data_IF_273925071504
#
_entry.id   IF_273925071504
#
_cell.length_a   1.000
_cell.length_b   1.000
_cell.length_c   1.000
_cell.angle_alpha   90.00
_cell.angle_beta   90.00
_cell.angle_gamma   90.00
#
_symmetry.space_group_name_H-M   'P 1'
#
loop_
_entity.id
_entity.type
_entity.pdbx_description
1 polymer ?
#
# COMPACT_ATOMS: atom_id res chain seq x y z
N UNK A 1 17.28 29.23 -1.16
CA UNK A 1 16.91 28.13 -2.24
C UNK A 1 17.38 26.66 -1.61
N UNK A 2 16.07 26.34 -1.93
CA UNK A 2 16.14 25.06 -1.41
C UNK A 2 15.84 24.23 -2.11
N UNK A 3 16.76 23.13 -2.42
CA UNK A 3 17.53 22.30 -3.14
C UNK A 3 16.18 20.64 -2.70
N UNK A 4 15.35 20.69 -3.79
CA UNK A 4 14.39 19.27 -3.41
C UNK A 4 15.07 18.39 -3.91
N UNK A 5 15.68 17.15 -3.05
CA UNK A 5 16.25 16.12 -3.89
C UNK A 5 14.84 15.00 -3.97
N UNK A 6 14.69 14.86 -5.17
CA UNK A 6 13.58 14.06 -5.88
C UNK A 6 14.00 12.72 -6.11
N UNK A 7 14.14 11.85 -5.08
CA UNK A 7 15.18 10.30 -4.91
C UNK A 7 13.91 9.98 -6.22
N UNK A 8 14.61 9.58 -7.37
CA UNK A 8 13.57 8.83 -8.16
C UNK A 8 13.76 7.10 -8.30
N UNK A 9 12.67 6.29 -7.40
CA UNK A 9 13.62 5.24 -7.24
C UNK A 9 12.82 4.50 -8.56
N UNK A 10 13.92 4.08 -9.73
CA UNK A 10 13.35 3.12 -10.48
C UNK A 10 13.24 1.97 -10.65
N UNK A 11 12.06 1.26 -9.81
CA UNK A 11 11.32 -0.39 -10.12
C UNK A 11 11.23 -0.61 -11.75
N UNK A 12 11.28 -1.77 -12.12
CA UNK A 12 11.68 -2.19 -13.08
C UNK A 12 10.12 -2.96 -13.36
N UNK A 13 9.13 -2.58 -14.04
CA UNK A 13 7.78 -3.34 -14.14
C UNK A 13 7.92 -4.82 -14.91
N UNK A 14 7.81 -5.75 -14.39
CA UNK A 14 7.73 -6.74 -15.78
C UNK A 14 5.99 -7.26 -15.80
N UNK A 15 5.94 -7.25 -17.25
CA UNK A 15 4.25 -7.91 -17.71
C UNK A 15 4.12 -9.42 -17.31
N UNK A 16 3.37 -10.16 -17.11
CA UNK A 16 2.83 -11.50 -17.11
C UNK A 16 1.76 -11.42 -18.33
N UNK A 17 1.91 -12.93 -19.07
CA UNK A 17 1.16 -13.07 -19.95
C UNK A 17 -0.72 -12.74 -20.04
N UNK A 18 -0.72 -12.96 -18.66
CA UNK A 18 -2.27 -12.67 -18.32
C UNK A 18 -3.09 -10.77 -18.27
N UNK A 19 -2.20 -10.13 -18.15
CA UNK A 19 -2.50 -8.64 -18.06
C UNK A 19 -2.79 -8.65 -16.62
N UNK A 20 -2.24 -9.36 -15.76
CA UNK A 20 -2.44 -8.44 -14.24
C UNK A 20 -0.93 -7.84 -14.10
N UNK A 21 -1.61 -6.82 -13.57
CA UNK A 21 0.12 -6.31 -13.44
C UNK A 21 0.81 -6.86 -12.06
N UNK A 22 2.13 -7.40 -12.72
CA UNK A 22 2.90 -7.99 -11.94
C UNK A 22 3.10 -7.28 -10.87
N UNK A 23 3.51 -7.56 -9.15
CA UNK A 23 3.72 -7.31 -8.27
C UNK A 23 5.58 -6.11 -8.59
N UNK A 24 5.15 -4.95 -8.34
CA UNK A 24 6.50 -3.87 -8.08
C UNK A 24 7.03 -4.48 -6.81
N UNK A 25 8.58 -4.68 -7.55
CA UNK A 25 9.72 -4.80 -6.21
C UNK A 25 10.16 -3.83 -6.05
N UNK A 26 9.96 -3.36 -4.66
CA UNK A 26 10.71 -2.03 -4.49
C UNK A 26 12.12 -2.75 -3.78
N UNK A 27 13.38 -2.02 -3.76
CA UNK A 27 14.62 -2.27 -3.07
C UNK A 27 14.67 -2.25 -2.02
N UNK A 28 15.52 -2.86 -1.05
CA UNK A 28 15.72 -3.34 0.17
C UNK A 28 16.22 -1.70 0.99
N UNK A 29 15.96 -1.08 2.02
CA UNK A 29 16.77 -0.44 2.81
C UNK A 29 16.85 -0.80 4.23
N UNK A 30 18.41 -0.29 4.40
CA UNK A 30 19.35 -0.49 5.29
C UNK A 30 20.59 -1.13 4.97
N UNK A 31 20.92 -1.45 5.68
CA UNK A 31 22.32 -2.15 5.73
C UNK A 31 22.48 -3.28 4.97
N UNK A 32 23.62 -3.77 4.92
CA UNK A 32 24.04 -5.05 3.49
C UNK A 32 24.62 -6.14 3.98
N UNK A 33 24.32 -6.30 5.69
CA UNK A 33 24.64 -7.34 6.56
C UNK A 33 23.75 -8.12 6.53
N UNK A 34 24.10 -9.70 6.79
CA UNK A 34 23.03 -10.45 6.98
C UNK A 34 22.13 -11.61 5.67
N UNK A 35 22.18 -13.13 6.05
CA UNK A 35 21.63 -13.62 4.91
C UNK A 35 20.33 -12.62 3.90
N UNK A 36 20.34 -12.99 2.76
CA UNK A 36 18.94 -12.43 2.48
C UNK A 36 17.97 -13.35 2.49
N UNK A 37 16.57 -12.86 2.14
CA UNK A 37 15.63 -13.87 2.55
C UNK A 37 14.27 -13.01 1.63
N UNK A 38 13.50 -13.60 1.28
CA UNK A 38 12.19 -13.42 0.10
C UNK A 38 11.07 -14.01 0.08
N UNK A 39 10.29 -13.54 1.10
CA UNK A 39 8.74 -14.49 0.59
C UNK A 39 8.10 -14.48 -0.53
N UNK A 40 8.29 -13.37 -1.40
CA UNK A 40 7.36 -13.49 -2.68
C UNK A 40 6.37 -12.42 -2.85
N UNK A 41 5.88 -12.20 -3.96
CA UNK A 41 4.54 -11.85 -4.50
C UNK A 41 3.54 -12.23 -4.25
N UNK A 42 3.26 -13.43 -4.08
CA UNK A 42 2.54 -14.14 -4.89
C UNK A 42 1.10 -14.81 -3.31
N UNK A 43 0.79 -13.03 -2.59
CA UNK A 43 0.06 -12.78 -1.57
C UNK A 43 -1.21 -11.91 -1.71
N UNK A 44 -2.42 -12.18 -1.53
CA UNK A 44 -3.25 -11.02 -1.70
C UNK A 44 -2.79 -9.95 -0.47
N UNK A 45 -2.55 -10.48 0.37
CA UNK A 45 -2.63 -9.01 1.59
C UNK A 45 -1.69 -9.58 2.64
N UNK A 46 -1.34 -9.06 3.49
CA UNK A 46 -0.25 -9.15 4.56
C UNK A 46 -1.68 -9.01 6.08
N UNK A 47 -1.64 -10.52 6.87
CA UNK A 47 -2.64 -10.89 7.49
C UNK A 47 -2.31 -10.08 8.95
N UNK A 48 -1.05 -10.49 9.01
CA UNK A 48 -0.18 -10.38 10.30
C UNK A 48 1.61 -9.85 10.50
N UNK A 49 1.70 -8.57 11.46
CA UNK A 49 3.04 -8.55 11.36
C UNK A 49 4.06 -8.86 13.11
N UNK A 50 4.90 -9.72 13.08
CA UNK A 50 5.58 -9.95 14.17
C UNK A 50 7.06 -9.16 14.17
N UNK A 51 7.11 -8.59 15.20
CA UNK A 51 8.58 -7.95 15.47
C UNK A 51 8.88 -7.91 16.94
N UNK A 52 10.15 -8.59 16.68
CA UNK A 52 11.12 -8.63 18.42
C UNK A 52 11.73 -7.81 18.00
N UNK A 53 12.18 -6.81 19.13
CA UNK A 53 13.08 -6.47 19.66
C UNK A 53 13.84 -6.76 20.15
N UNK A 54 15.83 -6.06 20.41
CA UNK A 54 16.32 -6.78 21.27
C UNK A 54 17.44 -5.29 21.40
N UNK A 55 18.94 -5.78 22.62
CA UNK A 55 19.65 -4.95 22.76
C UNK A 55 20.07 -4.05 22.10
N UNK A 56 20.05 -4.51 20.24
CA UNK A 56 21.26 -3.74 19.57
C UNK A 56 19.90 -3.60 18.04
N UNK A 57 18.77 -3.65 18.48
CA UNK A 57 17.56 -3.17 17.24
C UNK A 57 16.70 -4.97 16.96
N UNK A 58 16.05 -4.45 16.18
CA UNK A 58 14.89 -5.27 16.14
C UNK A 58 16.26 -7.18 15.38
N UNK A 59 15.66 -7.47 16.32
CA UNK A 59 15.81 -9.41 16.04
C UNK A 59 15.48 -10.24 14.86
N UNK A 60 14.19 -10.29 14.61
CA UNK A 60 13.30 -10.76 13.84
C UNK A 60 11.70 -9.54 13.68
N UNK A 61 11.72 -10.21 11.86
CA UNK A 61 10.47 -10.33 11.59
C UNK A 61 9.77 -11.09 10.63
N UNK A 62 8.48 -10.85 11.18
CA UNK A 62 7.53 -12.59 10.22
C UNK A 62 6.46 -11.82 9.97
N UNK A 63 6.09 -12.39 9.15
CA UNK A 63 4.77 -12.13 8.02
C UNK A 63 3.59 -12.81 8.15
N UNK A 64 2.19 -12.82 8.74
CA UNK A 64 1.97 -13.76 8.25
C UNK A 64 1.04 -13.06 7.13
N UNK A 65 0.54 -14.07 5.97
CA UNK A 65 -0.05 -13.46 4.42
C UNK A 65 -1.55 -13.86 4.68
N UNK A 66 -2.21 -13.30 3.55
CA UNK A 66 -3.13 -14.11 3.10
C UNK A 66 -3.70 -14.15 1.66
N UNK A 67 -4.21 -15.40 1.56
CA UNK A 67 -4.42 -16.05 0.03
C UNK A 67 -5.68 -16.83 0.28
N UNK A 68 -6.66 -16.56 -0.97
CA UNK A 68 -7.70 -17.23 -1.48
C UNK A 68 -8.62 -17.37 -0.06
N UNK A 69 -8.38 -15.98 0.33
CA UNK A 69 -9.45 -15.76 1.79
C UNK A 69 -8.97 -16.49 3.03
N UNK A 70 -7.64 -16.86 2.81
CA UNK A 70 -6.89 -17.67 4.24
C UNK A 70 -5.51 -17.09 4.51
N UNK A 71 -5.14 -17.17 6.09
CA UNK A 71 -4.34 -16.56 6.36
C UNK A 71 -3.15 -18.12 6.24
N UNK A 72 -1.65 -17.69 5.93
CA UNK A 72 -0.48 -18.34 6.13
C UNK A 72 0.36 -17.85 6.68
N UNK A 73 0.74 -18.95 7.56
CA UNK A 73 2.07 -18.52 8.34
C UNK A 73 2.94 -18.58 7.51
N UNK A 74 4.17 -17.66 8.10
CA UNK A 74 5.40 -16.87 7.44
C UNK A 74 6.35 -17.58 7.93
N UNK A 75 7.46 -17.01 7.48
CA UNK A 75 9.17 -17.87 8.41
C UNK A 75 9.34 -16.57 8.89
N UNK A 76 9.97 -16.58 10.57
CA UNK A 76 11.02 -15.53 11.01
C UNK A 76 11.67 -15.01 10.12
N UNK A 77 12.38 -14.04 9.87
CA UNK A 77 13.67 -13.81 9.49
C UNK A 77 14.52 -12.69 10.73
N UNK A 78 15.71 -13.40 10.76
CA UNK A 78 16.28 -13.03 12.02
C UNK A 78 16.53 -13.88 13.02
N UNK A 79 16.82 -14.30 14.31
CA UNK A 79 16.80 -14.90 15.22
C UNK A 79 15.63 -14.75 16.53
N UNK A 80 15.20 -16.03 16.22
CA UNK A 80 13.98 -16.85 17.52
C UNK A 80 14.83 -16.58 18.98
N UNK A 81 13.85 -16.47 19.56
CA UNK A 81 14.48 -16.98 20.86
C UNK A 81 13.77 -16.23 22.05
N UNK A 82 14.02 -16.22 23.59
CA UNK A 82 13.30 -15.78 24.69
C UNK A 82 12.95 -14.33 24.29
N UNK A 83 11.63 -13.97 24.54
CA UNK A 83 11.12 -12.69 24.38
C UNK A 83 10.38 -12.36 24.23
N UNK A 84 9.80 -10.85 24.43
CA UNK A 84 8.82 -10.28 24.08
C UNK A 84 8.65 -10.02 22.50
N UNK A 85 7.29 -10.49 21.80
CA UNK A 85 7.20 -10.14 20.23
C UNK A 85 6.07 -9.13 20.15
N UNK A 86 6.02 -8.32 19.77
CA UNK A 86 4.80 -7.07 19.62
C UNK A 86 4.77 -7.40 18.35
N UNK A 87 3.11 -7.60 17.99
CA UNK A 87 2.40 -7.95 17.02
C UNK A 87 1.22 -6.61 16.35
N UNK A 88 1.09 -6.68 15.05
CA UNK A 88 -0.02 -5.83 14.73
C UNK A 88 -0.76 -6.62 13.54
N UNK A 89 -2.14 -6.63 13.58
CA UNK A 89 -2.99 -6.96 12.81
C UNK A 89 -3.47 -6.74 11.63
N UNK A 90 -3.99 -7.06 10.95
CA UNK A 90 -4.74 -6.05 9.70
C UNK A 90 -5.99 -6.74 9.02
N UNK A 91 -6.98 -6.03 9.40
CA UNK A 91 -8.17 -7.02 9.22
C UNK A 91 -8.81 -6.89 7.91
N UNK A 92 -7.52 -7.42 7.34
CA UNK A 92 -8.15 -7.80 5.58
C UNK A 92 -9.44 -8.47 4.79
N UNK A 93 -10.20 -9.16 5.96
CA UNK A 93 -11.55 -9.15 5.78
C UNK A 93 -12.48 -8.11 5.50
N UNK A 94 -12.15 -7.20 5.58
CA UNK A 94 -12.80 -5.61 5.77
C UNK A 94 -11.97 -5.09 5.69
N UNK A 95 -11.42 -5.46 3.94
CA UNK A 95 -10.85 -4.62 3.04
C UNK A 95 -9.42 -3.49 3.84
N UNK A 96 -9.09 -3.86 5.14
CA UNK A 96 -7.78 -3.17 5.42
C UNK A 96 -6.34 -3.72 4.91
N UNK A 97 -5.52 -3.31 4.15
CA UNK A 97 -4.29 -3.48 3.73
C UNK A 97 -3.31 -2.60 3.78
N UNK A 98 -1.82 -2.91 4.07
CA UNK A 98 -1.15 -2.22 4.50
C UNK A 98 -0.56 -0.86 3.23
N UNK A 99 -0.74 0.24 3.73
CA UNK A 99 0.06 1.27 2.27
C UNK A 99 1.61 1.19 2.07
N UNK A 100 2.14 1.57 3.45
CA UNK A 100 3.34 1.78 3.90
C UNK A 100 3.86 1.28 4.96
N UNK A 101 5.09 1.39 5.20
CA UNK A 101 5.73 1.39 6.22
C UNK A 101 7.01 2.36 6.57
N UNK A 102 6.62 2.87 7.82
CA UNK A 102 7.74 4.05 8.26
C UNK A 102 8.61 3.12 8.96
N UNK A 103 9.68 3.26 8.70
CA UNK A 103 11.10 2.83 10.07
C UNK A 103 12.31 3.20 10.15
N UNK A 104 13.06 2.75 10.51
CA UNK A 104 14.43 3.41 11.62
C UNK A 104 15.62 2.65 11.14
N UNK A 105 16.60 3.19 10.91
CA UNK A 105 17.82 2.00 11.29
C UNK A 105 19.32 2.95 11.74
N UNK A 106 20.01 2.25 12.02
CA UNK A 106 20.88 3.07 13.05
C UNK A 106 21.78 3.27 12.50
N UNK A 107 23.45 4.23 12.17
CA UNK A 107 24.53 4.47 11.66
C UNK A 107 25.30 3.18 11.22
N UNK A 108 24.89 1.66 11.51
CA UNK A 108 25.26 0.65 11.03
C UNK A 108 24.50 -0.14 9.86
N UNK A 109 22.80 0.48 10.07
CA UNK A 109 22.24 0.00 8.95
C UNK A 109 21.27 -1.11 10.06
N UNK A 110 21.47 -0.91 11.35
CA UNK A 110 20.56 -2.36 11.73
C UNK A 110 19.28 -1.72 11.89
N UNK A 111 18.24 -2.29 11.54
CA UNK A 111 16.76 -1.76 11.48
C UNK A 111 16.50 -2.04 13.64
N UNK A 112 15.94 -0.74 13.45
CA UNK A 112 15.95 -0.14 14.65
C UNK A 112 14.02 -0.30 15.52
N UNK A 113 13.48 0.38 14.81
CA UNK A 113 11.99 0.32 14.94
C UNK A 113 11.35 0.72 13.50
N UNK A 114 9.75 0.13 13.49
CA UNK A 114 8.66 0.04 12.40
C UNK A 114 7.41 0.76 13.02
N UNK A 115 7.16 1.51 11.67
CA UNK A 115 5.82 1.78 12.19
C UNK A 115 4.50 1.62 10.71
N UNK A 116 3.76 1.16 10.99
CA UNK A 116 2.80 0.05 9.89
C UNK A 116 1.72 1.16 9.27
N UNK A 117 1.71 1.44 8.24
CA UNK A 117 0.11 2.38 7.45
C UNK A 117 -0.62 1.71 6.98
N UNK A 118 -1.77 1.55 7.85
CA UNK A 118 -2.58 0.91 6.86
C UNK A 118 -3.76 2.14 5.81
N UNK A 119 -4.61 1.24 5.27
CA UNK A 119 -5.53 2.58 4.86
C UNK A 119 -6.68 3.04 6.02
N UNK A 120 -6.56 2.01 6.53
CA UNK A 120 -7.80 2.64 7.63
C UNK A 120 -6.99 2.96 8.99
N UNK A 121 -5.71 2.63 9.48
CA UNK A 121 -5.18 3.43 10.84
C UNK A 121 -3.47 3.06 10.57
N UNK A 122 -2.84 3.52 11.64
CA UNK A 122 -1.21 3.45 11.55
C UNK A 122 -1.23 3.03 12.99
N UNK A 123 0.15 2.19 12.85
CA UNK A 123 0.45 0.95 14.61
C UNK A 123 1.00 2.14 14.99
N UNK A 124 1.24 1.82 16.00
CA UNK A 124 2.03 2.30 17.45
C UNK A 124 3.43 1.74 16.69
N UNK A 125 4.28 2.52 17.00
CA UNK A 125 5.88 2.51 16.69
C UNK A 125 6.44 0.73 17.52
N UNK A 126 7.00 0.40 16.91
CA UNK A 126 7.54 -1.05 17.20
C UNK A 126 9.12 -1.07 17.27
N UNK A 127 9.72 -0.77 18.34
CA UNK A 127 10.91 -0.79 18.41
C UNK A 127 11.41 0.63 19.01
N UNK A 128 12.66 0.62 18.93
CA UNK A 128 13.26 2.05 19.32
C UNK A 128 14.56 3.19 18.59
N UNK A 129 13.42 4.73 18.16
CA UNK A 129 13.99 5.19 17.08
C UNK A 129 14.87 6.13 17.46
N UNK A 130 15.24 6.40 18.55
CA UNK A 130 15.97 7.13 19.39
C UNK A 130 17.52 7.62 19.08
N UNK A 131 17.86 8.52 18.04
CA UNK A 131 19.31 8.71 17.52
C UNK A 131 20.03 7.99 16.24
N UNK A 132 18.65 7.65 15.20
CA UNK A 132 18.21 6.49 14.14
C UNK A 132 17.82 7.87 12.95
N UNK A 133 18.27 7.25 11.68
CA UNK A 133 17.73 7.44 10.29
C UNK A 133 16.55 6.75 9.88
N UNK A 134 15.31 7.79 9.64
CA UNK A 134 14.18 7.23 9.32
C UNK A 134 13.91 7.19 7.77
N UNK A 135 13.21 5.91 7.49
CA UNK A 135 12.95 5.78 6.19
C UNK A 135 11.38 5.94 5.81
N UNK A 136 11.10 5.65 4.71
CA UNK A 136 9.27 5.05 4.22
C UNK A 136 9.77 3.99 3.08
N UNK A 137 9.02 3.17 3.26
CA UNK A 137 8.81 1.67 1.93
C UNK A 137 7.67 1.89 1.85
N UNK A 138 7.01 1.48 0.37
CA UNK A 138 5.93 2.11 0.30
C UNK A 138 5.00 3.14 -0.23
N UNK A 139 3.60 3.10 -0.03
CA UNK A 139 3.10 4.82 0.19
C UNK A 139 2.74 5.16 -1.35
N UNK A 140 3.06 4.28 -2.71
CA UNK A 140 2.42 4.78 -4.59
C UNK A 140 0.80 4.87 -3.99
N UNK A 141 0.41 5.74 -4.78
CA UNK A 141 -0.96 6.24 -4.79
C UNK A 141 -0.99 5.14 -5.82
N UNK A 142 -3.01 4.48 -5.08
CA UNK A 142 -3.17 3.20 -5.57
C UNK A 142 -2.99 1.81 -5.44
N UNK A 143 -1.36 1.66 -4.84
CA UNK A 143 -0.76 0.56 -4.23
C UNK A 143 -0.83 0.01 -3.17
N UNK A 144 -1.00 -1.45 -2.76
CA UNK A 144 -0.93 -1.96 -1.33
C UNK A 144 0.49 -2.83 -1.26
N UNK A 145 0.54 -3.02 0.33
CA UNK A 145 1.89 -3.78 0.41
C UNK A 145 1.21 -5.41 0.24
N UNK A 146 1.92 -6.29 -0.42
CA UNK A 146 1.75 -7.99 -0.17
C UNK A 146 2.34 -8.99 0.07
N UNK A 147 3.66 -8.52 -0.12
CA UNK A 147 4.66 -9.16 0.09
C UNK A 147 6.40 -8.63 0.91
N UNK A 148 6.97 -9.08 1.51
CA UNK A 148 8.18 -8.44 1.98
C UNK A 148 9.46 -9.19 1.63
N UNK A 149 11.14 -8.67 1.19
CA UNK A 149 12.17 -9.19 1.40
C UNK A 149 13.36 -8.25 2.24
N UNK A 150 14.25 -8.90 2.26
CA UNK A 150 15.52 -8.18 2.98
C UNK A 150 16.67 -9.19 3.19
N UNK A 151 17.30 -8.83 4.14
CA UNK A 151 17.98 -9.29 4.97
C UNK A 151 18.38 -9.11 6.77
N UNK A 152 18.67 -10.60 7.61
CA UNK A 152 19.15 -10.05 8.48
C UNK A 152 19.80 -11.70 8.93
N UNK A 153 20.72 -11.77 10.12
CA UNK A 153 22.05 -12.13 10.90
C UNK A 153 21.33 -12.17 12.15
N UNK A 154 21.86 -11.86 13.19
CA UNK A 154 21.84 -11.53 14.57
C UNK A 154 20.63 -10.48 14.24
N UNK A 155 20.49 -9.84 13.86
CA UNK A 155 19.80 -8.38 13.79
C UNK A 155 19.11 -8.28 12.47
N UNK A 156 17.93 -7.60 11.87
CA UNK A 156 17.29 -7.28 10.83
C UNK A 156 18.36 -6.13 10.65
N UNK A 157 18.59 -6.01 9.00
CA UNK A 157 19.88 -5.49 8.75
C UNK A 157 19.24 -4.72 7.28
N UNK A 158 18.10 -5.57 6.51
CA UNK A 158 17.06 -4.37 5.04
C UNK A 158 15.96 -4.93 5.37
N UNK A 159 15.21 -3.89 5.07
CA UNK A 159 13.73 -4.51 4.63
C UNK A 159 13.61 -3.99 3.17
N UNK A 160 12.81 -4.34 2.27
CA UNK A 160 12.10 -3.83 0.69
C UNK A 160 10.90 -5.10 0.72
N UNK A 161 9.87 -4.39 0.15
CA UNK A 161 8.20 -4.78 -0.51
C UNK A 161 8.39 -4.95 -2.01
N UNK A 162 6.85 -5.71 -1.92
CA UNK A 162 6.33 -6.01 -3.13
C UNK A 162 5.10 -5.28 -2.80
N UNK A 163 4.90 -4.66 -3.73
CA UNK A 163 3.54 -3.63 -3.90
C UNK A 163 2.71 -4.34 -4.98
N UNK A 164 1.36 -4.19 -4.99
CA UNK A 164 0.39 -4.48 -6.03
C UNK A 164 -0.88 -3.51 -6.46
N UNK A 165 -1.56 -3.54 -7.32
CA UNK A 165 -2.68 -2.66 -7.46
C UNK A 165 -3.60 -2.97 -5.74
N UNK A 166 -3.90 -2.06 -5.23
CA UNK A 166 -4.54 -1.66 -4.16
C UNK A 166 -6.00 -2.29 -4.50
N UNK A 167 -7.20 -2.72 -3.81
CA UNK A 167 -9.11 -3.20 -4.53
C UNK A 167 -9.31 -1.81 -4.06
N UNK A 168 -10.16 -1.70 -4.95
CA UNK A 168 -10.78 -0.37 -5.14
C UNK A 168 -11.80 -0.05 -3.83
N UNK A 169 -11.74 0.85 -2.84
CA UNK A 169 -12.22 1.11 -1.60
C UNK A 169 -13.38 2.21 -2.52
N UNK A 170 -14.98 1.52 -1.52
CA UNK A 170 -16.32 2.56 -1.80
C UNK A 170 -16.25 3.56 -1.11
N UNK A 171 -15.99 4.74 -1.17
CA UNK A 171 -16.28 5.79 -0.24
C UNK A 171 -17.49 5.82 0.34
N UNK A 172 -18.16 6.12 1.35
CA UNK A 172 -19.49 7.12 1.72
C UNK A 172 -19.79 7.60 1.08
N UNK A 173 -21.08 7.67 0.57
CA UNK A 173 -21.81 8.79 -0.27
C UNK A 173 -22.14 10.08 0.50
N UNK A 174 -21.53 11.15 -0.17
CA UNK A 174 -21.47 12.19 0.09
C UNK A 174 -22.61 13.17 -0.58
N UNK A 175 -23.55 13.89 0.32
CA UNK A 175 -25.09 14.88 -0.49
C UNK A 175 -26.37 13.60 -0.91
N UNK A 176 -26.93 14.57 -1.33
CA UNK A 176 -28.42 13.38 -1.46
C UNK A 176 -29.36 14.16 -0.42
N UNK A 177 -30.52 14.54 -1.30
CA UNK A 177 -31.72 14.84 -0.43
C UNK A 177 -32.54 13.45 -0.97
N UNK A 178 -33.90 12.95 -0.58
CA UNK A 178 -34.59 12.13 -1.00
C UNK A 178 -35.00 12.34 -2.64
N UNK A 179 -35.25 11.34 -3.76
CA UNK A 179 -35.41 10.98 -4.94
C UNK A 179 -34.82 10.44 -5.79
N UNK A 180 -33.11 10.30 -5.78
CA UNK A 180 -32.30 10.38 -6.81
C UNK A 180 -32.39 8.61 -6.86
N UNK A 181 -31.89 8.35 -7.85
CA UNK A 181 -31.42 6.51 -8.37
C UNK A 181 -30.21 6.29 -8.04
N UNK A 182 -30.15 5.48 -7.09
CA UNK A 182 -28.49 5.08 -7.07
C UNK A 182 -27.79 4.55 -7.99
N UNK A 183 -26.86 4.44 -8.24
CA UNK A 183 -26.01 4.37 -9.39
C UNK A 183 -24.12 3.93 -8.64
N UNK A 184 -23.59 2.88 -9.37
CA UNK A 184 -22.17 2.67 -9.07
C UNK A 184 -21.57 2.14 -10.35
N UNK A 185 -21.07 2.65 -11.13
CA UNK A 185 -20.25 1.85 -12.15
C UNK A 185 -19.53 0.80 -12.04
N UNK A 186 -18.92 0.70 -10.88
CA UNK A 186 -18.38 -0.82 -10.39
C UNK A 186 -16.74 -0.40 -10.37
N UNK A 187 -15.83 -1.11 -10.10
CA UNK A 187 -14.50 -1.01 -9.86
C UNK A 187 -13.61 -1.25 -11.21
N UNK A 188 -14.35 -1.85 -12.67
CA UNK A 188 -14.03 -3.30 -13.44
C UNK A 188 -13.52 -1.70 -14.57
N UNK A 189 -12.57 -1.04 -14.04
CA UNK A 189 -11.82 0.04 -15.06
C UNK A 189 -10.75 -0.14 -14.44
N UNK A 190 -9.26 1.01 -15.24
CA UNK A 190 -7.74 0.61 -15.09
C UNK A 190 -7.45 2.12 -14.53
N UNK A 191 -8.44 2.86 -14.84
CA UNK A 191 -8.72 4.20 -14.17
C UNK A 191 -9.72 5.20 -15.16
N UNK A 192 -9.65 6.36 -14.05
CA UNK A 192 -10.40 7.49 -14.41
C UNK A 192 -9.14 8.73 -15.30
N UNK A 193 -9.80 8.69 -16.61
CA UNK A 193 -9.01 9.30 -17.72
C UNK A 193 -9.30 10.77 -17.71
N UNK A 194 -11.18 11.35 -17.11
CA UNK A 194 -11.54 12.72 -17.38
C UNK A 194 -12.64 12.45 -16.76
N UNK A 195 -13.28 13.88 -16.12
CA UNK A 195 -14.27 13.69 -15.15
C UNK A 195 -14.86 15.05 -15.81
N UNK A 196 -16.08 15.14 -15.94
CA UNK A 196 -16.58 16.57 -16.52
C UNK A 196 -18.14 16.53 -15.98
N UNK A 197 -18.32 17.91 -15.30
CA UNK A 197 -19.63 17.78 -14.52
C UNK A 197 -20.74 19.05 -15.76
N UNK A 198 -21.72 18.72 -15.67
CA UNK A 198 -23.01 19.44 -15.82
C UNK A 198 -23.40 20.28 -15.12
N UNK A 199 -23.78 21.46 -15.31
CA UNK A 199 -24.49 22.29 -14.69
C UNK A 199 -25.34 23.52 -14.76
N UNK A 200 -25.94 23.60 -14.10
CA UNK A 200 -26.71 24.99 -14.37
C UNK A 200 -26.33 26.21 -12.62
N UNK A 201 -27.26 27.62 -13.11
CA UNK A 201 -26.55 28.33 -12.24
C UNK A 201 -26.64 28.04 -10.74
N UNK A 202 -27.45 26.96 -9.90
CA UNK A 202 -27.51 26.51 -8.60
C UNK A 202 -27.34 25.44 -8.42
N UNK A 203 -27.21 24.18 -9.49
CA UNK A 203 -27.21 23.13 -9.20
C UNK A 203 -26.35 22.44 -10.11
N UNK A 204 -25.58 21.10 -9.54
CA UNK A 204 -25.00 20.20 -10.49
C UNK A 204 -26.35 19.51 -10.88
N UNK A 205 -26.42 18.87 -12.80
CA UNK A 205 -27.28 18.16 -13.03
C UNK A 205 -26.95 17.04 -13.45
N UNK A 206 -25.44 16.87 -14.21
CA UNK A 206 -24.78 15.36 -14.27
C UNK A 206 -23.30 14.76 -14.27
N UNK A 207 -23.27 14.19 -14.05
CA UNK A 207 -21.20 13.91 -14.19
C UNK A 207 -21.36 12.67 -15.04
N UNK A 208 -19.89 12.98 -15.84
CA UNK A 208 -19.64 11.93 -17.15
C UNK A 208 -18.12 12.31 -16.21
N UNK A 209 -18.17 10.50 -16.30
CA UNK A 209 -16.67 9.82 -16.43
C UNK A 209 -16.11 9.42 -17.51
N UNK A 210 -14.75 9.44 -17.48
CA UNK A 210 -14.22 9.10 -18.88
C UNK A 210 -13.58 7.37 -18.27
N UNK A 211 -13.44 6.53 -18.29
CA UNK A 211 -12.70 5.72 -17.60
C UNK A 211 -11.78 5.02 -18.56
N UNK A 212 -10.59 4.14 -18.31
CA UNK A 212 -9.86 3.70 -19.25
C UNK A 212 -10.13 2.35 -18.84
N UNK A 213 -9.96 1.83 -20.22
CA UNK A 213 -10.74 0.06 -19.92
C UNK A 213 -9.74 -0.72 -20.91
N UNK A 214 -9.02 -1.89 -20.83
CA UNK A 214 -8.51 -2.43 -22.03
C UNK A 214 -7.62 -1.27 -23.08
N UNK A 215 -7.23 -0.17 -22.69
CA UNK A 215 -6.78 0.63 -23.57
C UNK A 215 -8.00 1.49 -24.25
N UNK A 216 -8.88 1.62 -23.75
CA UNK A 216 -10.04 1.95 -24.78
C UNK A 216 -10.66 3.11 -23.38
N UNK A 217 -11.38 4.06 -23.98
CA UNK A 217 -12.30 5.33 -23.50
C UNK A 217 -13.54 4.21 -23.25
N UNK A 218 -14.20 4.26 -22.24
CA UNK A 218 -15.24 3.67 -21.54
C UNK A 218 -16.04 5.37 -20.87
N UNK A 219 -17.30 5.89 -21.46
CA UNK A 219 -18.28 6.94 -20.79
C UNK A 219 -19.07 6.43 -19.95
N UNK A 220 -19.23 7.31 -19.00
CA UNK A 220 -20.51 6.37 -17.69
C UNK A 220 -20.85 8.16 -17.42
N UNK A 221 -22.09 8.14 -17.31
CA UNK A 221 -22.92 8.90 -17.20
C UNK A 221 -24.26 9.18 -16.39
N UNK A 222 -24.20 9.91 -15.23
CA UNK A 222 -25.59 9.88 -14.26
C UNK A 222 -26.17 11.53 -14.13
N UNK A 223 -27.68 11.78 -14.79
CA UNK A 223 -28.06 12.98 -14.24
C UNK A 223 -28.68 13.58 -15.73
N UNK A 224 -29.04 14.77 -15.59
CA UNK A 224 -29.51 15.52 -16.61
C UNK A 224 -28.60 16.25 -17.57
N UNK A 225 -28.41 15.95 -18.96
CA UNK A 225 -27.80 16.92 -20.14
C UNK A 225 -28.17 18.03 -20.08
N UNK A 226 -28.86 18.68 -19.75
CA UNK A 226 -29.82 20.48 -19.52
C UNK A 226 -28.41 21.18 -18.72
N UNK A 227 -27.28 22.19 -19.43
CA UNK A 227 -26.65 23.44 -18.99
C UNK A 227 -25.56 23.54 -18.93
N UNK A 228 -24.86 24.21 -18.44
CA UNK A 228 -23.22 24.21 -19.40
C UNK A 228 -22.64 22.74 -18.63
N UNK A 229 -21.14 22.64 -19.64
CA UNK A 229 -20.50 21.43 -19.39
C UNK A 229 -18.96 21.78 -18.92
N UNK A 230 -18.23 21.56 -17.96
CA UNK A 230 -17.05 21.65 -18.32
C UNK A 230 -16.46 20.42 -17.51
N UNK A 231 -15.04 20.29 -17.76
CA UNK A 231 -14.10 19.48 -17.41
C UNK A 231 -13.40 19.91 -15.97
N UNK A 232 -13.12 19.19 -15.57
CA UNK A 232 -12.85 19.01 -13.63
C UNK A 232 -11.04 18.50 -13.88
N UNK A 233 -10.30 19.68 -13.06
CA UNK A 233 -8.70 19.72 -13.30
C UNK A 233 -8.46 19.15 -12.35
#
# INVERSE_FOLDING_TARGET
>A
MFIIYIFLFLSSAIIDSTGLAKAQKLDAIGGKGGKQWDDGADHDNVAKVYIRGGLEGIQYIKFDYAKDGKTIDGSIHGVSGSGFTQTFEIDYQNSEYIVSVDGYYDKSGTMQAFEFKTNLKTSEVIGYPKGTTKFSLGGVNGKMVIGFHGSAGKVLNSIGAYLTTAPPTKSQLVGGLTGGEPWDDGSNYDGVKKISVTYISTLIRSINVDYEKDGQVVTRYHGMKNGDTEEVD
#
